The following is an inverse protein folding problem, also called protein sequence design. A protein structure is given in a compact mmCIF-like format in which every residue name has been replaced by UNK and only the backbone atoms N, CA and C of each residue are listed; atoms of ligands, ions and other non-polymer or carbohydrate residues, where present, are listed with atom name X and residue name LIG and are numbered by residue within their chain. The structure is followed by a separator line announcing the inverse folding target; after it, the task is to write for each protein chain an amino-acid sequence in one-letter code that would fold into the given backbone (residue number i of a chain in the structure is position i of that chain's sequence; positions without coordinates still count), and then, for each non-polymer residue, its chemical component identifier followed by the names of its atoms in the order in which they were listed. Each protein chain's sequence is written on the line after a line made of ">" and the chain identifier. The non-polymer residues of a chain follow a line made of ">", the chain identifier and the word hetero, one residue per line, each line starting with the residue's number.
data_IF_475928503208
#
_entry.id   IF_475928503208
#
_cell.length_a   1.000
_cell.length_b   1.000
_cell.length_c   1.000
_cell.angle_alpha   90.00
_cell.angle_beta   90.00
_cell.angle_gamma   90.00
#
_symmetry.space_group_name_H-M   'P 1'
#
loop_
_entity.id
_entity.type
_entity.pdbx_description
1 polymer ?
#
# COMPACT_ATOMS: atom_id res chain seq x y z
N UNK A 1 -61.99 -11.76 -34.14
CA UNK A 1 -63.21 -11.26 -33.76
C UNK A 1 -62.89 -10.64 -32.53
N UNK A 2 -62.85 -9.41 -31.81
CA UNK A 2 -63.10 -8.36 -31.82
C UNK A 2 -62.95 -7.88 -30.06
N UNK A 3 -62.68 -7.01 -30.08
CA UNK A 3 -63.01 -5.74 -29.23
C UNK A 3 -63.92 -5.98 -28.05
N UNK A 4 -63.60 -5.47 -26.75
CA UNK A 4 -63.95 -4.22 -26.23
C UNK A 4 -63.49 -3.90 -24.87
N UNK A 5 -63.54 -2.85 -23.74
CA UNK A 5 -62.37 -1.66 -23.97
C UNK A 5 -63.07 -0.86 -22.16
N UNK A 6 -62.38 -0.26 -21.84
CA UNK A 6 -62.08 0.74 -21.05
C UNK A 6 -61.20 0.81 -20.16
N UNK A 7 -60.13 2.41 -19.57
CA UNK A 7 -60.70 3.09 -19.91
C UNK A 7 -59.36 4.40 -20.13
N UNK A 8 -59.76 5.31 -20.57
CA UNK A 8 -58.51 7.07 -20.06
C UNK A 8 -57.55 7.10 -19.61
N UNK A 9 -56.34 7.33 -20.72
CA UNK A 9 -55.66 9.37 -20.93
C UNK A 9 -55.67 10.17 -19.42
N UNK A 10 -54.53 9.92 -18.86
CA UNK A 10 -53.32 10.70 -20.14
C UNK A 10 -52.12 11.92 -19.27
N UNK A 11 -50.88 11.81 -19.96
CA UNK A 11 -50.70 13.23 -20.77
C UNK A 11 -49.16 12.87 -20.75
N UNK A 12 -48.84 13.14 -22.36
CA UNK A 12 -47.67 13.24 -22.73
C UNK A 12 -46.49 13.71 -22.11
N UNK A 13 -45.05 13.63 -22.81
CA UNK A 13 -45.07 13.35 -24.17
C UNK A 13 -43.10 13.69 -23.55
N UNK A 14 -41.78 13.26 -24.22
CA UNK A 14 -41.40 12.25 -25.77
C UNK A 14 -39.93 12.06 -25.12
N UNK A 15 -39.65 11.30 -25.98
CA UNK A 15 -38.12 11.30 -26.21
C UNK A 15 -37.02 10.36 -26.34
N UNK A 16 -37.27 9.20 -26.49
CA UNK A 16 -36.54 7.88 -26.96
C UNK A 16 -35.16 7.96 -26.24
N UNK A 17 -34.74 6.91 -25.34
CA UNK A 17 -33.96 6.00 -26.07
C UNK A 17 -33.41 5.50 -26.81
N UNK A 18 -31.50 5.72 -26.89
CA UNK A 18 -30.93 4.51 -27.45
C UNK A 18 -29.45 4.58 -27.49
N UNK A 19 -28.75 4.07 -26.57
CA UNK A 19 -27.14 3.98 -26.69
C UNK A 19 -27.11 2.04 -26.76
N UNK A 20 -26.67 1.37 -27.22
CA UNK A 20 -25.95 0.05 -27.50
C UNK A 20 -24.90 -0.53 -28.40
N UNK A 21 -24.26 -1.50 -27.53
CA UNK A 21 -23.00 -1.91 -27.87
C UNK A 21 -21.71 -1.33 -28.41
N UNK A 22 -20.96 -1.93 -27.17
CA UNK A 22 -19.22 -1.05 -27.11
C UNK A 22 -18.45 -1.26 -28.11
N UNK A 23 -16.80 -0.46 -27.70
CA UNK A 23 -15.90 -0.92 -28.21
C UNK A 23 -14.33 -0.42 -27.40
N UNK A 24 -13.75 -1.32 -27.03
CA UNK A 24 -12.30 -1.47 -26.54
C UNK A 24 -11.50 -0.13 -26.49
N UNK A 25 -10.37 -0.68 -25.17
CA UNK A 25 -9.59 0.64 -24.86
C UNK A 25 -8.60 1.18 -25.44
N UNK A 26 -7.99 1.99 -25.54
CA UNK A 26 -7.03 2.29 -24.68
C UNK A 26 -6.02 3.82 -25.84
N UNK A 27 -5.09 4.56 -25.39
CA UNK A 27 -4.35 5.36 -24.28
C UNK A 27 -4.38 6.88 -24.37
N UNK A 28 -4.69 7.32 -23.37
CA UNK A 28 -3.30 8.45 -22.90
C UNK A 28 -4.21 9.43 -21.67
N UNK A 29 -3.85 9.15 -21.03
CA UNK A 29 -3.45 10.41 -19.46
C UNK A 29 -3.21 11.79 -20.15
N UNK A 30 -4.39 12.64 -20.07
CA UNK A 30 -3.60 14.46 -20.35
C UNK A 30 -2.62 14.99 -19.52
N UNK A 31 -1.58 14.75 -20.51
CA UNK A 31 -0.03 15.23 -20.26
C UNK A 31 0.09 16.96 -20.11
N UNK A 32 -1.43 17.54 -19.57
CA UNK A 32 -0.94 19.03 -19.47
C UNK A 32 -1.56 19.44 -17.78
N UNK A 33 -1.97 18.17 -17.01
CA UNK A 33 -2.41 18.36 -15.56
C UNK A 33 -0.93 18.15 -14.70
N UNK A 34 -0.28 17.49 -15.32
CA UNK A 34 1.09 16.79 -15.11
C UNK A 34 1.88 18.37 -15.03
N UNK A 35 2.06 19.07 -16.03
CA UNK A 35 3.01 20.25 -16.36
C UNK A 35 2.60 21.24 -15.41
N UNK A 36 1.17 21.49 -14.92
CA UNK A 36 0.95 22.53 -13.17
C UNK A 36 1.41 21.86 -12.21
N UNK A 37 1.37 20.35 -12.22
CA UNK A 37 2.08 19.71 -10.82
C UNK A 37 3.18 19.08 -11.08
N UNK A 38 4.04 19.65 -12.17
CA UNK A 38 5.71 19.15 -11.84
C UNK A 38 5.89 20.95 -11.37
N UNK A 39 5.10 22.36 -12.05
CA UNK A 39 5.39 23.61 -11.59
C UNK A 39 5.58 23.88 -10.33
N UNK A 40 4.35 23.30 -9.30
CA UNK A 40 4.24 23.18 -8.23
C UNK A 40 5.41 22.39 -7.46
N UNK A 41 5.26 21.02 -7.96
CA UNK A 41 6.13 20.26 -7.02
C UNK A 41 7.47 20.90 -7.05
N UNK A 42 8.05 21.65 -7.97
CA UNK A 42 9.14 22.30 -8.17
C UNK A 42 9.99 23.44 -7.36
N UNK A 43 8.50 24.16 -7.18
CA UNK A 43 8.06 24.87 -6.60
C UNK A 43 8.15 25.01 -4.87
N UNK A 44 7.79 24.07 -4.70
CA UNK A 44 7.53 23.06 -3.60
C UNK A 44 8.46 22.80 -3.34
N UNK A 45 9.75 22.21 -3.77
CA UNK A 45 10.55 20.64 -3.85
C UNK A 45 11.84 22.08 -3.62
N UNK A 46 12.01 23.25 -3.91
CA UNK A 46 13.00 24.03 -4.09
C UNK A 46 13.16 25.20 -2.49
N UNK A 47 12.13 24.90 -1.85
CA UNK A 47 11.95 25.80 -0.43
C UNK A 47 12.19 24.75 0.83
N UNK A 48 13.42 25.21 1.43
CA UNK A 48 13.49 24.71 2.85
C UNK A 48 12.48 25.32 3.80
N UNK A 49 12.02 26.86 3.65
CA UNK A 49 11.06 27.25 4.59
C UNK A 49 9.82 27.45 4.23
N UNK A 50 8.56 27.75 5.18
CA UNK A 50 7.43 28.03 4.65
C UNK A 50 7.35 29.36 4.44
N UNK A 51 7.82 30.30 5.13
CA UNK A 51 7.86 31.68 4.85
C UNK A 51 7.72 31.83 3.26
N UNK A 52 8.89 31.14 2.64
CA UNK A 52 9.17 31.43 1.03
C UNK A 52 8.24 31.16 0.27
N UNK A 53 7.47 30.29 0.26
CA UNK A 53 6.71 29.18 -0.23
C UNK A 53 5.22 30.57 -0.13
N UNK A 54 5.15 31.00 0.81
CA UNK A 54 3.80 32.01 1.10
C UNK A 54 4.78 33.63 0.31
N UNK A 55 5.88 33.76 0.13
CA UNK A 55 6.67 34.86 -0.56
C UNK A 55 6.43 34.90 -1.89
N UNK A 56 6.90 33.69 -2.74
CA UNK A 56 6.60 33.32 -4.16
C UNK A 56 5.04 33.53 -4.39
N UNK A 57 4.02 32.63 -3.13
CA UNK A 57 2.66 33.11 -3.82
C UNK A 57 2.18 34.52 -3.86
N UNK A 58 2.53 35.20 -3.00
CA UNK A 58 2.68 36.45 -2.82
C UNK A 58 3.13 37.80 -3.95
N UNK A 59 3.91 36.71 -4.82
CA UNK A 59 4.82 37.45 -5.84
C UNK A 59 3.94 37.40 -7.27
N UNK A 60 3.34 36.23 -7.43
CA UNK A 60 2.38 35.62 -8.12
C UNK A 60 0.93 36.58 -8.14
N UNK A 61 0.43 36.69 -6.55
CA UNK A 61 -0.94 37.17 -6.46
C UNK A 61 -0.75 38.79 -6.18
N UNK A 62 0.37 39.64 -6.35
CA UNK A 62 -0.23 41.00 -6.03
C UNK A 62 0.14 41.28 -7.33
N UNK A 63 -0.50 42.03 -8.49
CA UNK A 63 -0.34 42.90 -9.00
C UNK A 63 -1.73 43.89 -8.57
N UNK A 64 -1.47 44.77 -8.40
CA UNK A 64 -2.38 46.31 -7.78
C UNK A 64 -1.36 47.26 -7.82
N UNK A 65 -0.78 48.07 -8.68
CA UNK A 65 -0.82 49.78 -8.75
C UNK A 65 0.29 50.16 -7.92
N UNK A 66 1.50 50.19 -8.03
CA UNK A 66 2.28 51.96 -8.71
C UNK A 66 3.37 51.49 -9.37
N UNK A 67 3.01 52.21 -10.56
CA UNK A 67 3.88 52.52 -11.98
C UNK A 67 4.45 54.11 -11.93
N UNK A 68 5.44 54.28 -11.29
CA UNK A 68 5.81 55.42 -11.49
C UNK A 68 6.28 55.80 -13.01
N UNK A 69 5.92 56.79 -13.64
CA UNK A 69 6.80 57.06 -15.15
C UNK A 69 8.52 57.10 -15.08
N UNK A 70 8.58 56.15 -15.82
CA UNK A 70 9.84 56.59 -17.05
C UNK A 70 10.38 55.47 -17.03
N UNK A 71 10.95 55.21 -18.00
CA UNK A 71 12.05 54.28 -19.28
C UNK A 71 11.39 52.77 -19.53
N UNK A 72 11.76 52.87 -20.90
CA UNK A 72 11.61 51.68 -21.92
C UNK A 72 12.40 50.75 -22.13
N UNK A 73 11.63 49.38 -22.35
CA UNK A 73 12.59 48.59 -23.17
C UNK A 73 11.30 46.95 -23.29
N UNK A 74 11.37 46.73 -24.75
CA UNK A 74 10.93 45.45 -25.30
C UNK A 74 10.82 44.20 -24.58
N UNK A 75 10.07 42.89 -25.11
CA UNK A 75 9.73 42.27 -25.91
C UNK A 75 8.26 41.44 -25.79
N UNK A 76 7.42 40.92 -26.87
CA UNK A 76 6.27 40.20 -26.75
C UNK A 76 6.21 38.64 -26.80
N UNK A 77 5.54 38.11 -26.36
CA UNK A 77 5.50 36.58 -26.80
C UNK A 77 3.48 36.65 -26.62
N UNK A 78 3.14 36.29 -28.31
CA UNK A 78 1.87 36.35 -28.68
C UNK A 78 1.43 35.15 -28.66
N UNK A 79 0.03 34.75 -27.80
CA UNK A 79 -0.85 33.66 -28.11
C UNK A 79 -1.94 33.66 -29.07
N UNK A 80 -1.76 32.97 -30.14
CA UNK A 80 -3.03 32.80 -30.89
C UNK A 80 -3.60 31.60 -29.99
N UNK A 81 -5.36 31.80 -30.47
CA UNK A 81 -6.26 31.49 -30.50
C UNK A 81 -6.68 29.67 -29.56
N UNK A 82 -7.45 30.32 -28.56
CA UNK A 82 -8.63 29.40 -27.95
C UNK A 82 -9.49 29.32 -28.29
N UNK A 83 -10.62 28.55 -29.13
CA UNK A 83 -11.72 27.90 -29.58
C UNK A 83 -12.78 27.87 -28.50
N UNK A 84 -14.21 28.51 -28.68
CA UNK A 84 -15.25 29.24 -27.71
C UNK A 84 -15.73 28.17 -26.45
N UNK A 85 -15.26 26.83 -26.62
CA UNK A 85 -16.19 26.11 -25.60
C UNK A 85 -15.56 26.29 -24.00
N UNK A 86 -14.56 26.24 -24.30
CA UNK A 86 -13.53 26.04 -22.59
C UNK A 86 -13.45 27.13 -21.76
N UNK A 87 -13.72 28.40 -23.02
CA UNK A 87 -13.78 29.54 -22.24
C UNK A 87 -14.87 29.41 -20.69
N UNK A 88 -15.86 29.13 -20.68
CA UNK A 88 -16.96 28.90 -19.81
C UNK A 88 -16.58 28.13 -18.17
N UNK A 89 -16.03 27.28 -18.79
CA UNK A 89 -15.59 26.73 -17.52
C UNK A 89 -14.59 27.01 -16.52
N UNK A 90 -13.48 27.71 -17.26
CA UNK A 90 -12.34 28.08 -16.98
C UNK A 90 -12.80 29.90 -16.25
N UNK A 91 -13.60 30.46 -16.97
CA UNK A 91 -14.24 31.68 -16.38
C UNK A 91 -14.97 31.80 -14.97
N UNK A 92 -15.85 30.38 -15.32
CA UNK A 92 -16.19 30.27 -13.63
C UNK A 92 -15.56 29.56 -12.18
N UNK A 93 -14.34 29.00 -12.90
CA UNK A 93 -13.47 28.71 -11.77
C UNK A 93 -12.48 29.64 -11.28
N UNK A 94 -12.27 30.78 -12.65
CA UNK A 94 -10.88 31.57 -12.23
C UNK A 94 -12.17 32.89 -11.62
N UNK A 95 -13.13 33.20 -11.80
CA UNK A 95 -14.36 34.17 -11.37
C UNK A 95 -14.27 33.61 -9.67
N UNK A 96 -14.51 32.24 -9.57
CA UNK A 96 -14.56 31.70 -8.43
C UNK A 96 -13.22 31.87 -7.07
N UNK A 97 -12.13 31.94 -8.15
CA UNK A 97 -10.71 32.13 -7.25
C UNK A 97 -10.95 33.88 -7.26
N UNK A 98 -10.65 34.58 -8.32
CA UNK A 98 -11.23 36.12 -8.11
C UNK A 98 -12.33 36.11 -7.32
N UNK A 99 -12.70 36.09 -6.83
CA UNK A 99 -14.21 36.32 -5.40
C UNK A 99 -13.81 36.22 -4.98
N UNK A 100 -13.15 34.79 -4.58
CA UNK A 100 -12.73 33.99 -3.18
C UNK A 100 -11.37 35.09 -2.76
N UNK A 101 -10.13 35.50 -3.54
CA UNK A 101 -9.38 36.24 -3.54
C UNK A 101 -9.97 38.01 -2.78
N UNK A 102 -11.19 38.43 -3.36
CA UNK A 102 -11.21 39.73 -3.18
C UNK A 102 -11.86 40.58 -1.95
N UNK A 103 -12.43 39.51 -0.79
CA UNK A 103 -13.47 39.74 0.02
C UNK A 103 -12.80 39.73 1.64
N UNK A 104 -12.28 41.07 2.35
CA UNK A 104 -11.93 40.78 3.55
C UNK A 104 -12.64 40.47 4.75
N UNK A 105 -12.54 39.01 4.75
CA UNK A 105 -13.13 38.65 6.34
C UNK A 105 -12.36 38.55 7.55
N UNK A 106 -12.93 38.54 8.72
CA UNK A 106 -11.56 38.83 10.02
C UNK A 106 -11.77 37.42 10.88
N UNK A 107 -12.78 35.90 9.88
CA UNK A 107 -12.79 35.37 11.12
C UNK A 107 -12.21 34.04 9.90
N UNK A 108 -11.34 33.12 10.30
CA UNK A 108 -10.18 32.16 10.20
C UNK A 108 -11.72 31.34 9.93
N UNK A 109 -12.29 30.50 10.26
CA UNK A 109 -13.24 29.53 10.64
C UNK A 109 -14.18 29.47 9.23
N UNK A 110 -14.32 30.51 8.76
CA UNK A 110 -15.77 31.27 7.78
C UNK A 110 -14.77 31.79 6.43
N UNK A 111 -13.51 31.45 6.46
CA UNK A 111 -12.66 32.10 5.40
C UNK A 111 -12.89 31.08 4.23
N UNK A 112 -13.91 30.79 2.64
CA UNK A 112 -13.41 30.03 1.63
C UNK A 112 -12.21 29.65 0.98
N UNK A 113 -11.46 30.98 1.97
CA UNK A 113 -9.72 29.96 1.04
C UNK A 113 -8.77 29.14 1.64
N UNK A 114 -9.59 28.45 2.58
CA UNK A 114 -9.32 27.49 3.66
C UNK A 114 -10.36 26.34 3.56
N UNK A 115 -11.77 26.33 3.36
CA UNK A 115 -12.51 25.64 2.61
C UNK A 115 -12.21 25.32 1.08
N UNK A 116 -11.82 25.83 0.27
CA UNK A 116 -11.20 25.71 -1.12
C UNK A 116 -9.72 24.80 -0.79
N UNK A 117 -8.63 25.26 -0.30
CA UNK A 117 -7.80 24.24 0.10
C UNK A 117 -7.82 23.19 0.82
N UNK A 118 -8.76 23.13 1.45
CA UNK A 118 -9.12 21.71 2.00
C UNK A 118 -9.74 21.20 0.85
N UNK A 119 -10.67 21.32 0.47
CA UNK A 119 -11.91 20.94 -0.87
C UNK A 119 -10.76 20.50 -2.02
N UNK A 120 -9.57 21.22 -2.44
CA UNK A 120 -8.58 20.95 -3.04
C UNK A 120 -7.82 19.91 -2.70
N UNK A 121 -7.60 19.14 -1.69
CA UNK A 121 -6.72 18.94 -0.96
C UNK A 121 -7.48 17.41 -0.75
N UNK A 122 -8.79 17.50 -0.09
CA UNK A 122 -9.60 16.27 -0.24
C UNK A 122 -9.60 16.10 -1.32
N UNK A 123 -10.02 16.65 -2.68
CA UNK A 123 -10.01 16.28 -4.07
C UNK A 123 -8.72 15.49 -4.66
N UNK A 124 -7.43 16.01 -4.01
CA UNK A 124 -6.22 15.22 -4.05
C UNK A 124 -5.80 14.13 -3.09
N UNK A 125 -6.89 13.66 -2.53
CA UNK A 125 -6.62 12.02 -1.85
C UNK A 125 -5.83 11.26 -2.69
N UNK A 126 -4.03 11.46 -2.60
CA UNK A 126 -3.47 10.71 -3.38
C UNK A 126 -3.57 9.56 -3.12
N UNK A 127 -4.41 8.87 -4.47
CA UNK A 127 -4.33 7.32 -4.52
C UNK A 127 -3.81 6.58 -4.21
N UNK A 128 -3.77 5.85 -2.98
CA UNK A 128 -2.63 4.90 -2.29
C UNK A 128 -2.04 4.01 -3.20
N UNK A 129 -0.77 4.16 -3.30
CA UNK A 129 -0.07 2.81 -4.45
C UNK A 129 -0.92 1.46 -3.95
N UNK A 130 -1.54 0.61 -4.72
CA UNK A 130 -2.39 -0.35 -4.13
C UNK A 130 -1.63 -1.69 -5.55
N UNK A 131 -0.76 -2.72 -5.39
CA UNK A 131 -1.10 -3.55 -6.27
C UNK A 131 -1.76 -4.89 -6.33
N UNK A 132 -1.50 -5.78 -7.16
CA UNK A 132 -2.12 -6.91 -7.34
C UNK A 132 -1.76 -7.76 -5.92
N UNK A 133 -3.05 -8.28 -5.75
CA UNK A 133 -2.53 -9.31 -4.38
C UNK A 133 -1.98 -10.34 -5.03
N UNK A 134 -0.96 -11.22 -4.41
CA UNK A 134 -0.02 -12.00 -4.63
C UNK A 134 -0.89 -14.00 -3.74
N UNK A 135 -0.94 -14.93 -4.63
CA UNK A 135 -1.44 -16.10 -3.87
C UNK A 135 -0.15 -16.52 -2.97
N UNK A 136 -0.64 -16.98 -1.72
CA UNK A 136 0.25 -17.64 -1.05
C UNK A 136 0.60 -19.01 -1.21
N UNK A 137 1.62 -19.32 -2.37
CA UNK A 137 1.93 -20.17 -3.33
C UNK A 137 3.36 -20.54 -3.33
N UNK A 138 3.99 -21.64 -3.27
CA UNK A 138 5.50 -21.58 -3.14
C UNK A 138 6.02 -21.77 -4.82
N UNK A 139 5.59 -21.36 -6.00
CA UNK A 139 5.52 -21.15 -7.18
C UNK A 139 6.15 -19.82 -6.75
N UNK A 140 5.09 -19.05 -6.92
CA UNK A 140 4.84 -17.54 -6.54
C UNK A 140 5.96 -16.98 -5.69
N UNK A 141 6.30 -17.43 -4.35
CA UNK A 141 6.96 -17.12 -3.44
C UNK A 141 8.76 -17.49 -3.68
N UNK A 142 8.62 -18.60 -4.58
CA UNK A 142 9.80 -18.48 -4.81
C UNK A 142 10.57 -17.95 -5.61
N UNK A 143 9.77 -17.74 -7.14
CA UNK A 143 10.27 -16.69 -7.94
C UNK A 143 10.35 -15.56 -7.54
N UNK A 144 9.48 -14.81 -6.64
CA UNK A 144 9.63 -13.39 -6.05
C UNK A 144 10.94 -13.42 -5.22
N UNK A 145 11.12 -14.45 -4.23
CA UNK A 145 12.97 -14.54 -3.32
C UNK A 145 13.54 -14.74 -4.34
N UNK A 146 13.54 -15.50 -5.61
CA UNK A 146 14.83 -15.74 -6.48
C UNK A 146 15.18 -14.32 -7.19
N UNK A 147 13.93 -13.80 -7.71
CA UNK A 147 13.92 -12.16 -8.57
C UNK A 147 14.93 -11.64 -7.35
N UNK A 148 14.40 -11.34 -6.26
CA UNK A 148 14.72 -10.23 -5.33
C UNK A 148 16.36 -10.77 -4.79
N UNK A 149 17.34 -11.78 -4.92
CA UNK A 149 18.34 -12.13 -4.97
C UNK A 149 18.38 -13.67 -3.80
N UNK A 150 17.36 -13.71 -3.41
CA UNK A 150 17.41 -14.75 -1.87
C UNK A 150 18.12 -16.13 -2.74
N UNK A 151 19.37 -16.96 -2.67
CA UNK A 151 19.92 -18.33 -2.77
C UNK A 151 19.06 -19.12 -3.39
N UNK A 152 19.05 -19.72 -4.07
CA UNK A 152 18.42 -20.94 -4.68
C UNK A 152 18.81 -22.35 -3.81
N UNK A 153 19.72 -22.10 -2.99
CA UNK A 153 19.68 -22.98 -1.81
C UNK A 153 18.41 -23.18 -0.46
N UNK A 154 17.43 -21.98 -0.44
CA UNK A 154 16.07 -22.17 -0.16
C UNK A 154 14.89 -21.86 -1.09
N UNK A 155 13.99 -22.44 -0.54
CA UNK A 155 12.79 -22.81 -1.05
C UNK A 155 11.58 -23.12 0.07
N UNK A 156 10.60 -22.29 -0.57
CA UNK A 156 8.98 -22.12 0.33
C UNK A 156 8.97 -23.56 -0.23
N UNK A 157 7.91 -23.88 0.56
CA UNK A 157 7.40 -25.56 0.84
C UNK A 157 5.66 -25.38 1.11
N UNK A 158 4.94 -26.01 0.52
CA UNK A 158 3.68 -26.36 1.21
C UNK A 158 4.08 -26.87 2.21
N UNK A 159 3.00 -26.68 3.28
CA UNK A 159 2.60 -27.17 4.38
C UNK A 159 1.55 -27.55 4.26
N UNK A 160 1.34 -29.02 4.51
CA UNK A 160 -0.26 -29.74 3.91
C UNK A 160 -0.66 -30.01 5.33
N UNK A 161 -0.47 -30.11 6.57
CA UNK A 161 -0.64 -30.43 8.34
C UNK A 161 0.24 -30.00 8.64
N UNK A 162 -0.77 -28.73 9.92
CA UNK A 162 0.15 -28.72 10.81
C UNK A 162 0.05 -29.72 12.04
N UNK A 163 -0.61 -30.33 12.23
CA UNK A 163 -0.73 -31.80 13.02
C UNK A 163 -0.41 -32.63 12.42
N UNK A 164 -0.10 -33.67 11.53
CA UNK A 164 0.29 -34.59 11.31
C UNK A 164 1.67 -35.05 10.29
N UNK A 165 2.35 -35.16 11.46
CA UNK A 165 4.14 -34.95 11.09
C UNK A 165 4.45 -35.68 10.07
N UNK A 166 3.61 -37.02 9.45
CA UNK A 166 3.84 -37.52 8.32
C UNK A 166 4.00 -36.72 7.20
N UNK A 167 2.78 -35.07 7.18
CA UNK A 167 2.81 -34.22 6.13
C UNK A 167 3.71 -33.57 6.52
N UNK A 168 4.52 -33.89 7.12
CA UNK A 168 6.12 -32.37 6.92
C UNK A 168 7.65 -33.05 6.41
N UNK A 169 7.18 -34.56 6.39
CA UNK A 169 8.39 -34.99 5.91
C UNK A 169 9.55 -34.53 4.40
N UNK A 170 8.54 -34.22 3.62
CA UNK A 170 8.81 -33.22 2.71
C UNK A 170 9.66 -32.02 2.54
N UNK A 171 8.93 -31.31 4.00
CA UNK A 171 10.19 -30.14 4.35
C UNK A 171 11.37 -30.05 4.95
N UNK A 172 12.56 -30.26 4.50
CA UNK A 172 13.86 -30.11 4.95
C UNK A 172 13.57 -29.35 6.52
N UNK A 173 14.52 -29.66 7.45
CA UNK A 173 14.95 -29.07 8.61
C UNK A 173 16.03 -28.41 8.80
N UNK A 174 15.89 -27.28 9.24
CA UNK A 174 15.43 -26.73 9.68
C UNK A 174 14.81 -25.74 8.76
N UNK A 175 13.31 -25.56 9.21
CA UNK A 175 12.31 -24.28 8.88
C UNK A 175 12.71 -23.27 9.43
N UNK A 176 13.67 -22.17 8.42
CA UNK A 176 13.49 -21.42 8.40
C UNK A 176 12.49 -19.95 8.86
N UNK A 177 11.18 -19.93 8.25
CA UNK A 177 10.36 -18.82 8.20
C UNK A 177 8.93 -19.86 7.82
N UNK A 178 7.57 -19.59 8.61
CA UNK A 178 6.32 -19.70 8.09
C UNK A 178 5.97 -18.12 7.53
N UNK A 179 5.10 -18.39 6.36
CA UNK A 179 4.55 -17.49 5.55
C UNK A 179 3.16 -18.29 5.65
N UNK A 180 1.94 -17.32 6.34
CA UNK A 180 0.57 -17.90 6.06
C UNK A 180 -0.56 -16.91 6.24
N UNK A 181 -0.97 -16.85 5.12
CA UNK A 181 -2.21 -15.90 4.85
C UNK A 181 -3.23 -16.72 5.74
N UNK A 182 -3.94 -15.67 6.52
CA UNK A 182 -5.01 -15.66 7.30
C UNK A 182 -6.12 -15.05 7.44
N UNK A 183 -7.80 -15.39 7.38
CA UNK A 183 -9.19 -14.86 7.35
C UNK A 183 -9.07 -13.39 8.50
N UNK A 184 -9.19 -12.76 8.44
CA UNK A 184 -9.60 -11.55 9.66
C UNK A 184 -10.80 -12.07 10.39
N UNK A 185 -10.99 -13.45 11.38
CA UNK A 185 -12.00 -13.19 11.52
C UNK A 185 -12.42 -12.65 12.89
N UNK A 186 -13.58 -12.63 13.54
CA UNK A 186 -13.92 -11.78 14.95
C UNK A 186 -13.52 -11.89 16.05
N UNK A 187 -13.12 -12.91 16.40
CA UNK A 187 -12.13 -13.73 17.61
C UNK A 187 -10.66 -13.17 17.28
N UNK A 188 -9.98 -13.14 16.28
CA UNK A 188 -8.84 -12.73 15.67
C UNK A 188 -8.46 -11.47 15.81
N UNK A 189 -9.69 -10.76 15.22
CA UNK A 189 -9.34 -9.42 14.96
C UNK A 189 -9.83 -8.68 16.37
N UNK A 190 -9.94 -9.26 17.37
CA UNK A 190 -10.64 -8.62 18.92
C UNK A 190 -9.18 -8.99 19.92
N UNK A 191 -8.69 -10.13 19.47
CA UNK A 191 -6.88 -10.35 20.36
C UNK A 191 -6.30 -9.62 19.80
N UNK A 192 -6.33 -9.30 17.96
CA UNK A 192 -5.02 -8.25 17.97
C UNK A 192 -5.40 -6.61 18.18
N UNK A 193 -6.51 -6.30 18.24
CA UNK A 193 -6.63 -5.61 18.17
C UNK A 193 -6.32 -4.80 20.34
N UNK A 194 -6.62 -6.10 21.22
CA UNK A 194 -6.26 -6.23 22.76
C UNK A 194 -4.44 -6.49 22.66
N UNK A 195 -3.82 -6.60 21.92
CA UNK A 195 -2.66 -7.09 21.84
C UNK A 195 -2.08 -5.54 21.26
N UNK A 196 -2.39 -4.99 20.60
CA UNK A 196 -1.74 -3.75 20.15
C UNK A 196 -2.49 -2.83 20.80
N UNK A 197 -3.12 -2.77 21.74
CA UNK A 197 -4.04 -1.90 22.65
C UNK A 197 -2.97 -0.53 23.14
N UNK A 198 -2.00 -1.21 23.73
CA UNK A 198 -0.81 -0.90 24.78
C UNK A 198 0.85 -0.68 24.03
N UNK A 199 0.23 -0.85 22.63
CA UNK A 199 1.85 -0.54 22.30
C UNK A 199 2.32 0.75 21.52
N UNK A 200 3.05 1.76 21.81
CA UNK A 200 3.57 2.56 21.35
C UNK A 200 3.00 2.56 19.26
N UNK A 201 2.82 3.89 19.30
CA UNK A 201 2.66 4.09 17.47
C UNK A 201 3.15 5.26 17.65
N UNK A 202 4.26 5.68 16.69
CA UNK A 202 5.37 4.76 15.43
C UNK A 202 5.88 3.62 16.74
N UNK A 203 6.02 2.24 16.36
CA UNK A 203 7.39 1.43 17.16
C UNK A 203 8.48 1.78 16.51
N UNK A 204 8.70 2.09 17.99
CA UNK A 204 10.35 3.16 18.16
C UNK A 204 11.80 2.22 17.66
N UNK A 205 11.27 0.43 17.86
CA UNK A 205 12.41 0.08 17.05
C UNK A 205 13.15 0.61 15.53
N UNK A 206 14.42 0.44 15.25
CA UNK A 206 14.98 0.94 14.09
C UNK A 206 15.62 -0.43 13.78
N UNK A 207 15.88 -1.51 14.01
CA UNK A 207 16.03 -2.45 13.48
C UNK A 207 18.02 -2.47 14.06
N UNK A 208 18.30 -2.03 14.81
CA UNK A 208 19.47 -2.03 15.32
C UNK A 208 20.19 -3.08 15.64
N UNK A 209 21.65 -3.04 16.18
CA UNK A 209 22.07 -4.49 16.20
C UNK A 209 21.85 -5.22 17.50
N UNK A 210 21.09 -4.64 17.76
CA UNK A 210 20.26 -5.22 19.51
C UNK A 210 18.93 -5.60 19.37
N UNK A 211 18.33 -5.10 18.38
CA UNK A 211 16.97 -5.81 17.66
C UNK A 211 16.73 -6.96 17.02
N UNK A 212 15.91 -7.65 16.78
CA UNK A 212 16.57 -9.25 16.71
C UNK A 212 15.60 -9.41 15.48
N UNK A 213 14.82 -8.30 14.94
CA UNK A 213 14.25 -8.43 13.52
C UNK A 213 14.26 -7.09 13.10
N UNK A 214 14.25 -6.97 11.77
CA UNK A 214 13.66 -6.11 10.90
C UNK A 214 11.86 -5.72 10.50
N UNK A 215 11.72 -5.61 10.93
CA UNK A 215 9.74 -5.30 10.86
C UNK A 215 9.62 -3.85 9.69
N UNK A 216 8.62 -4.33 8.81
CA UNK A 216 8.03 -3.37 7.19
C UNK A 216 6.35 -2.99 8.15
N UNK A 217 5.87 -2.03 8.25
CA UNK A 217 4.54 -1.25 8.11
C UNK A 217 4.15 -1.29 7.07
N UNK A 218 3.07 -1.70 6.30
CA UNK A 218 2.41 -1.82 5.07
C UNK A 218 1.70 -0.49 5.22
N UNK A 219 2.20 0.40 3.64
CA UNK A 219 1.62 0.89 3.15
C UNK A 219 1.54 1.49 2.17
N UNK A 220 1.71 0.08 1.39
CA UNK A 220 1.49 -0.45 -0.10
C UNK A 220 0.12 -1.66 -0.07
N UNK A 221 -1.21 -0.52 -0.83
CA UNK A 221 -2.39 -1.86 -0.64
C UNK A 221 -1.98 -2.85 -1.20
N UNK A 222 -2.37 -4.18 -0.75
CA UNK A 222 -2.43 -5.49 -1.08
C UNK A 222 -0.91 -6.06 -1.40
N UNK A 223 0.17 -5.28 -0.90
CA UNK A 223 1.43 -5.61 -1.17
C UNK A 223 1.86 -6.66 0.15
N UNK A 224 0.52 -7.11 1.13
CA UNK A 224 1.15 -7.57 1.95
C UNK A 224 2.01 -9.56 1.76
N UNK A 225 1.31 -9.84 1.19
CA UNK A 225 2.06 -11.11 0.64
C UNK A 225 3.82 -11.15 -0.09
N UNK A 226 4.09 -9.79 -0.97
CA UNK A 226 5.41 -9.48 -0.49
C UNK A 226 6.42 -8.93 -0.09
N UNK A 227 5.39 -8.09 1.18
CA UNK A 227 6.06 -7.80 2.46
C UNK A 227 6.06 -9.04 3.52
N UNK A 228 5.21 -9.97 4.00
CA UNK A 228 5.02 -11.14 4.70
C UNK A 228 6.69 -12.21 4.08
N UNK A 229 6.72 -12.17 2.60
CA UNK A 229 7.97 -12.67 1.97
C UNK A 229 9.51 -12.22 2.46
N UNK A 230 8.99 -10.53 2.53
CA UNK A 230 10.16 -9.93 2.95
C UNK A 230 10.47 -10.32 3.98
N UNK A 231 9.39 -10.08 5.20
CA UNK A 231 9.80 -10.64 6.19
C UNK A 231 10.79 -11.89 6.57
N UNK A 232 10.48 -12.70 6.12
CA UNK A 232 10.55 -14.19 6.31
C UNK A 232 12.01 -14.63 5.73
N UNK A 233 12.61 -13.53 4.52
CA UNK A 233 13.76 -13.67 3.89
C UNK A 233 14.91 -13.03 4.46
N UNK A 234 14.47 -11.88 5.84
CA UNK A 234 15.39 -10.71 5.42
C UNK A 234 15.80 -10.96 7.21
N UNK A 235 15.35 -11.95 8.02
CA UNK A 235 15.36 -12.29 9.48
C UNK A 235 15.84 -13.32 9.84
N UNK A 236 16.28 -14.10 10.92
CA UNK A 236 16.67 -15.05 11.39
C UNK A 236 18.04 -15.91 10.09
N UNK A 237 17.85 -17.25 10.44
CA UNK A 237 19.14 -17.62 9.55
C UNK A 237 19.01 -17.58 8.27
N UNK A 238 17.14 -17.37 8.11
CA UNK A 238 17.71 -16.75 6.11
C UNK A 238 18.70 -15.63 5.52
N UNK A 239 19.03 -14.74 6.63
CA UNK A 239 19.78 -13.87 6.19
C UNK A 239 21.14 -14.32 5.84
N UNK A 240 21.26 -15.54 6.01
CA UNK A 240 22.96 -16.28 5.57
C UNK A 240 22.61 -16.24 4.32
N UNK A 241 21.45 -16.51 3.62
CA UNK A 241 21.22 -17.05 2.12
C UNK A 241 20.80 -15.64 1.19
N UNK A 242 21.06 -14.42 1.73
CA UNK A 242 20.82 -13.48 1.00
C UNK A 242 22.21 -13.19 0.07
N UNK A 243 22.02 -12.99 -1.33
CA UNK A 243 23.16 -12.90 -2.23
C UNK A 243 23.33 -11.50 -2.03
N UNK A 244 24.92 -11.02 -1.87
CA UNK A 244 25.84 -10.06 -1.93
C UNK A 244 25.46 -8.72 -3.05
N UNK A 245 24.91 -8.11 -2.82
CA UNK A 245 24.93 -6.92 -3.87
C UNK A 245 23.53 -7.37 -4.45
N UNK A 246 22.54 -8.17 -3.78
CA UNK A 246 21.04 -8.50 -4.45
C UNK A 246 20.24 -7.17 -3.83
N UNK A 247 18.78 -7.06 -4.64
CA UNK A 247 17.80 -6.66 -4.27
C UNK A 247 17.74 -6.67 -2.50
N UNK A 248 17.52 -7.76 -2.29
CA UNK A 248 17.30 -8.10 -1.18
C UNK A 248 18.23 -7.32 0.22
N UNK A 249 19.64 -7.88 -0.12
CA UNK A 249 20.93 -7.34 0.69
C UNK A 249 20.68 -5.53 0.75
N UNK A 250 20.41 -5.05 -0.72
CA UNK A 250 19.92 -3.16 -0.78
C UNK A 250 18.79 -2.97 0.17
N UNK A 251 17.71 -3.63 0.37
CA UNK A 251 16.77 -3.44 0.81
C UNK A 251 16.65 -3.35 2.62
N UNK A 252 17.42 -4.58 3.25
CA UNK A 252 18.06 -4.64 4.13
C UNK A 252 18.52 -3.88 5.01
N UNK A 253 20.03 -3.52 3.82
CA UNK A 253 20.99 -2.69 4.14
C UNK A 253 20.17 -1.17 4.82
N UNK A 254 19.25 -0.77 4.14
CA UNK A 254 18.44 0.44 3.63
C UNK A 254 18.33 0.25 5.46
N UNK A 255 17.33 -0.38 5.44
CA UNK A 255 16.63 -0.77 6.35
C UNK A 255 16.66 -0.83 7.71
N UNK A 256 17.98 -1.24 7.76
CA UNK A 256 18.60 -1.40 9.45
C UNK A 256 18.67 0.60 10.13
N UNK A 257 18.98 1.19 9.33
CA UNK A 257 19.05 2.91 10.42
C UNK A 257 17.78 3.40 10.55
N UNK A 258 16.90 2.61 9.57
CA UNK A 258 15.36 3.59 9.52
C UNK A 258 14.54 3.00 10.52
N UNK A 259 13.91 4.18 11.08
CA UNK A 259 12.31 4.25 11.90
C UNK A 259 11.54 3.67 11.14
N UNK A 260 10.63 3.29 11.77
CA UNK A 260 9.18 2.60 10.95
C UNK A 260 9.02 3.26 10.27
N UNK A 261 8.84 4.60 9.82
CA UNK A 261 7.97 5.06 8.94
C UNK A 261 8.27 5.53 7.86
N UNK A 262 10.47 6.01 8.01
CA UNK A 262 10.81 5.91 6.95
C UNK A 262 11.45 4.88 6.39
N UNK A 263 10.92 3.84 7.00
CA UNK A 263 11.51 2.23 6.68
C UNK A 263 10.24 2.22 5.61
N UNK A 264 9.17 2.42 5.97
CA UNK A 264 7.78 2.26 4.82
C UNK A 264 7.68 3.18 4.28
N UNK A 265 8.42 4.53 4.05
CA UNK A 265 8.74 5.44 3.21
C UNK A 265 9.90 5.11 1.80
N UNK A 266 10.46 4.26 2.48
CA UNK A 266 11.63 3.28 1.65
C UNK A 266 11.02 2.39 1.03
N UNK A 267 10.27 1.71 1.67
CA UNK A 267 10.24 0.23 0.53
C UNK A 267 9.18 0.78 -0.25
N UNK A 268 8.17 2.19 0.33
CA UNK A 268 7.26 2.47 -1.03
C UNK A 268 7.48 2.90 -1.87
N UNK A 269 8.56 3.54 -1.96
CA UNK A 269 9.28 4.17 -3.23
C UNK A 269 10.62 3.00 -3.53
N UNK A 270 10.68 1.86 -3.25
CA UNK A 270 11.73 0.86 -4.08
C UNK A 270 11.25 0.13 -4.78
N UNK A 271 11.66 1.18 -6.82
CA UNK A 271 11.35 0.63 -7.50
C UNK A 271 11.94 -0.97 -7.95
N UNK A 272 12.65 -1.58 -7.65
CA UNK A 272 13.03 -3.02 -7.50
C UNK A 272 11.86 -4.08 -6.77
N UNK A 273 11.68 -3.41 -5.85
CA UNK A 273 10.63 -4.56 -4.88
C UNK A 273 9.54 -4.43 -5.63
N UNK A 274 9.15 -3.30 -6.20
CA UNK A 274 7.91 -3.65 -7.39
C UNK A 274 7.45 -3.85 -8.22
N UNK A 275 9.06 -3.58 -9.31
CA UNK A 275 9.40 -4.59 -10.76
C UNK A 275 9.22 -5.94 -10.41
N UNK A 276 10.14 -7.04 -8.90
CA UNK A 276 9.61 -7.65 -8.45
C UNK A 276 8.52 -8.30 -8.24
N UNK A 277 7.71 -7.64 -7.37
CA UNK A 277 6.18 -7.79 -7.13
C UNK A 277 5.36 -8.06 -8.51
N UNK A 278 5.86 -7.16 -9.49
CA UNK A 278 5.34 -7.04 -11.01
C UNK A 278 5.07 -8.41 -11.41
N UNK A 279 6.45 -9.04 -11.53
CA UNK A 279 7.16 -10.09 -12.28
C UNK A 279 6.41 -11.39 -11.76
N UNK A 280 5.55 -11.42 -10.85
CA UNK A 280 4.67 -12.67 -10.49
C UNK A 280 3.54 -12.28 -9.95
N UNK A 281 2.81 -11.50 -10.44
CA UNK A 281 1.60 -11.06 -10.62
C UNK A 281 0.60 -12.09 -11.00
N UNK A 282 1.09 -13.09 -12.24
CA UNK A 282 0.34 -13.69 -13.10
C UNK A 282 0.78 -15.35 -13.10
N UNK A 283 1.67 -15.58 -12.11
CA UNK A 283 2.36 -16.71 -11.80
C UNK A 283 1.56 -17.45 -10.70
N UNK A 284 0.15 -17.14 -10.26
CA UNK A 284 -0.45 -17.65 -9.56
C UNK A 284 -2.00 -18.63 -10.45
N UNK A 285 -1.92 -19.61 -9.88
CA UNK A 285 -3.26 -20.62 -10.50
C UNK A 285 -4.94 -20.16 -10.25
N UNK A 286 -4.77 -19.09 -9.47
CA UNK A 286 -6.35 -18.16 -9.65
C UNK A 286 -6.42 -17.10 -9.68
N UNK A 287 -7.43 -16.44 -10.15
CA UNK A 287 -7.93 -15.18 -10.99
C UNK A 287 -7.95 -14.30 -9.76
N UNK A 288 -7.38 -13.09 -9.72
CA UNK A 288 -6.84 -12.64 -8.52
C UNK A 288 -8.35 -11.57 -8.65
N UNK A 289 -9.57 -11.99 -7.95
CA UNK A 289 -10.46 -11.08 -8.46
C UNK A 289 -10.81 -10.12 -7.78
N UNK A 290 -10.72 -8.98 -8.34
CA UNK A 290 -10.08 -7.40 -7.03
C UNK A 290 -11.69 -6.86 -6.75
N UNK A 291 -13.01 -7.38 -6.57
CA UNK A 291 -14.46 -7.10 -6.03
C UNK A 291 -13.92 -8.00 -4.33
N UNK A 292 -13.38 -8.58 -4.01
CA UNK A 292 -13.08 -9.47 -2.83
C UNK A 292 -12.58 -8.58 -1.71
N UNK A 293 -12.32 -8.01 -2.18
CA UNK A 293 -11.96 -6.81 -0.99
C UNK A 293 -12.63 -6.77 0.30
N UNK A 294 -13.19 -7.17 0.80
CA UNK A 294 -14.12 -7.14 2.04
C UNK A 294 -13.56 -8.46 2.87
N UNK A 295 -12.86 -9.39 2.43
CA UNK A 295 -12.63 -10.78 3.11
C UNK A 295 -11.55 -10.90 2.99
N UNK A 296 -10.41 -10.23 2.36
CA UNK A 296 -9.11 -10.40 2.39
C UNK A 296 -8.16 -11.14 3.45
N UNK A 297 -7.73 -11.69 2.95
CA UNK A 297 -6.92 -12.55 4.34
C UNK A 297 -5.78 -11.70 4.46
N UNK A 298 -4.90 -11.86 5.80
CA UNK A 298 -4.15 -11.30 5.66
C UNK A 298 -2.58 -12.19 5.98
N UNK A 299 -1.67 -11.66 5.34
CA UNK A 299 -0.24 -12.79 5.17
C UNK A 299 0.51 -12.10 6.57
N UNK A 300 1.07 -13.35 7.10
CA UNK A 300 1.81 -13.37 8.39
C UNK A 300 3.18 -14.27 8.42
N UNK A 301 4.10 -13.15 8.80
CA UNK A 301 5.26 -14.33 8.41
C UNK A 301 5.58 -14.47 10.02
N UNK A 302 6.19 -16.01 10.30
CA UNK A 302 6.67 -16.70 11.58
C UNK A 302 8.46 -16.89 11.65
N UNK A 303 9.02 -16.66 12.12
CA UNK A 303 10.69 -16.17 12.27
C UNK A 303 10.98 -16.36 13.32
N UNK A 304 12.20 -17.48 13.40
CA UNK A 304 13.27 -17.56 15.01
C UNK A 304 14.69 -16.46 14.63
N UNK A 305 14.47 -15.56 15.76
CA UNK A 305 15.76 -14.72 15.77
C UNK A 305 16.03 -14.58 17.01
N UNK A 306 17.24 -14.23 17.36
CA UNK A 306 17.78 -13.89 18.42
C UNK A 306 17.44 -15.37 19.85
N UNK A 307 16.99 -16.39 19.54
CA UNK A 307 16.24 -17.70 20.36
C UNK A 307 14.75 -17.14 20.71
N UNK A 308 14.10 -16.73 19.71
CA UNK A 308 12.82 -16.24 20.13
C UNK A 308 11.94 -16.66 19.01
N UNK A 309 10.65 -17.15 18.65
CA UNK A 309 9.21 -16.66 17.51
C UNK A 309 8.94 -15.44 17.77
N UNK A 310 8.98 -14.70 16.33
CA UNK A 310 8.80 -13.59 16.24
C UNK A 310 7.75 -13.65 14.98
N UNK A 311 6.13 -12.68 14.90
CA UNK A 311 5.40 -12.82 14.45
C UNK A 311 5.68 -11.24 13.82
N UNK A 312 5.29 -11.45 12.11
CA UNK A 312 5.79 -10.17 11.32
C UNK A 312 4.23 -10.11 10.73
N UNK A 313 3.85 -9.20 11.44
CA UNK A 313 2.54 -8.49 9.83
C UNK A 313 2.63 -7.05 9.53
N UNK A 314 2.44 -6.72 8.59
CA UNK A 314 2.55 -5.53 8.52
C UNK A 314 1.72 -4.15 8.46
N UNK A 315 0.59 -5.11 8.78
CA UNK A 315 -0.80 -4.22 9.29
C UNK A 315 -0.87 -3.80 11.02
N UNK A 316 0.24 -4.17 11.74
CA UNK A 316 0.45 -4.23 13.39
C UNK A 316 1.39 -3.11 13.38
N UNK A 317 0.56 -2.79 14.82
CA UNK A 317 2.07 -1.46 15.09
C UNK A 317 3.30 -2.07 15.46
N UNK A 318 3.80 -3.18 15.57
CA UNK A 318 5.17 -3.72 14.98
C UNK A 318 5.01 -4.81 15.32
N UNK A 319 6.36 -5.56 15.22
CA UNK A 319 6.92 -6.47 15.48
C UNK A 319 5.93 -7.40 16.91
N UNK A 320 6.55 -8.89 16.96
CA UNK A 320 5.22 -9.22 18.30
C UNK A 320 6.28 -10.96 18.44
N UNK A 321 6.87 -10.01 19.65
CA UNK A 321 7.83 -11.22 20.37
C UNK A 321 6.54 -12.32 20.65
N UNK A 322 6.81 -13.76 20.49
CA UNK A 322 5.67 -14.79 21.43
C UNK A 322 6.57 -16.08 22.34
N UNK A 323 7.85 -16.21 21.93
CA UNK A 323 8.50 -16.35 23.28
C UNK A 323 9.57 -17.16 22.89
N UNK A 324 10.49 -17.34 23.34
CA UNK A 324 11.64 -18.80 23.23
C UNK A 324 11.69 -19.73 22.70
N UNK A 325 12.46 -19.90 21.82
CA UNK A 325 12.44 -21.22 21.45
C UNK A 325 13.96 -21.68 21.50
N UNK A 326 14.10 -22.91 21.90
CA UNK A 326 15.52 -23.82 22.08
C UNK A 326 16.24 -23.74 21.17
N UNK A 327 17.32 -23.80 20.78
CA UNK A 327 18.41 -24.30 19.75
C UNK A 327 18.16 -24.83 18.47
N UNK A 328 17.98 -26.18 19.44
CA UNK A 328 17.65 -27.44 17.83
C UNK A 328 15.56 -27.39 17.79
N UNK A 329 15.15 -26.27 18.22
CA UNK A 329 14.17 -25.68 17.74
C UNK A 329 13.65 -24.82 16.58
N UNK A 330 12.63 -25.15 15.25
CA UNK A 330 12.68 -24.51 14.42
C UNK A 330 11.02 -23.34 14.57
N UNK A 331 10.74 -23.32 13.20
CA UNK A 331 9.19 -22.71 13.04
C UNK A 331 8.05 -23.47 12.98
N UNK A 332 8.70 -24.90 12.63
CA UNK A 332 7.56 -25.78 12.73
C UNK A 332 8.04 -26.30 13.64
N UNK A 333 8.39 -26.47 14.94
CA UNK A 333 8.14 -27.04 16.13
C UNK A 333 7.14 -27.10 16.85
N UNK A 334 6.59 -28.28 17.65
CA UNK A 334 4.93 -27.85 18.27
C UNK A 334 5.39 -26.83 19.15
N UNK A 335 6.09 -26.33 20.31
CA UNK A 335 6.21 -25.14 20.95
C UNK A 335 5.98 -23.77 19.90
N UNK A 336 6.94 -23.61 18.85
CA UNK A 336 6.72 -22.59 18.09
C UNK A 336 4.98 -22.48 17.45
N UNK A 337 4.84 -23.37 16.58
CA UNK A 337 3.16 -23.77 15.89
C UNK A 337 2.01 -23.16 17.66
N UNK A 338 2.73 -23.37 18.41
CA UNK A 338 1.34 -23.44 19.91
C UNK A 338 1.25 -21.99 20.15
N UNK A 339 2.96 -21.15 20.14
CA UNK A 339 2.93 -20.19 20.44
C UNK A 339 2.33 -19.05 18.87
N UNK A 340 2.63 -19.57 18.05
CA UNK A 340 2.19 -19.18 16.68
C UNK A 340 0.95 -19.44 16.43
N UNK A 341 0.99 -19.87 15.25
CA UNK A 341 -0.58 -20.51 14.38
C UNK A 341 -1.58 -20.99 14.75
N UNK A 342 -1.04 -21.92 15.45
CA UNK A 342 -2.30 -23.07 16.11
C UNK A 342 -2.75 -22.00 17.30
N UNK A 343 -2.55 -21.29 18.00
CA UNK A 343 -3.20 -20.76 18.64
C UNK A 343 -4.23 -19.35 18.36
N UNK A 344 -3.94 -19.36 16.68
CA UNK A 344 -5.15 -18.16 16.13
C UNK A 344 -5.98 -19.32 15.76
N UNK A 345 -5.83 -20.48 14.95
CA UNK A 345 -6.81 -22.12 15.20
C UNK A 345 -7.87 -21.95 16.08
N UNK A 346 -7.01 -22.35 17.34
CA UNK A 346 -7.39 -22.60 18.43
C UNK A 346 -8.42 -21.03 19.00
N UNK A 347 -8.37 -20.05 18.94
CA UNK A 347 -9.57 -18.84 18.95
C UNK A 347 -10.36 -19.17 18.05
N UNK A 348 -10.51 -19.43 16.97
CA UNK A 348 -11.05 -19.54 15.84
C UNK A 348 -12.24 -20.45 16.49
N UNK A 349 -11.86 -21.66 16.88
CA UNK A 349 -12.08 -22.81 17.30
C UNK A 349 -12.99 -22.52 18.53
N UNK A 350 -12.24 -22.09 19.24
CA UNK A 350 -13.42 -21.89 20.73
C UNK A 350 -14.75 -20.78 20.65
N UNK A 351 -14.58 -20.35 19.77
CA UNK A 351 -15.91 -19.27 18.93
C UNK A 351 -16.74 -20.35 18.06
N UNK A 352 -16.29 -21.32 17.92
CA UNK A 352 -17.31 -22.32 17.20
C UNK A 352 -16.90 -22.24 15.51
N UNK A 353 -15.97 -21.77 15.03
CA UNK A 353 -15.69 -21.33 13.80
C UNK A 353 -14.38 -22.23 13.57
N UNK A 354 -14.79 -22.79 11.66
CA UNK A 354 -12.99 -23.28 11.33
C UNK A 354 -12.67 -22.42 10.37
N UNK A 355 -11.36 -22.00 10.62
CA UNK A 355 -10.51 -21.03 10.25
C UNK A 355 -9.48 -21.37 8.87
N UNK A 356 -9.92 -20.89 7.72
CA UNK A 356 -9.14 -21.17 6.08
C UNK A 356 -8.65 -20.54 5.83
N UNK A 357 -7.14 -21.66 6.03
CA UNK A 357 -5.88 -20.50 6.30
C UNK A 357 -4.89 -21.70 4.92
N UNK A 358 -3.62 -20.92 4.36
CA UNK A 358 -3.26 -21.17 3.44
C UNK A 358 -1.41 -20.85 4.42
N UNK A 359 -0.79 -22.22 4.40
CA UNK A 359 0.84 -22.33 4.90
C UNK A 359 1.68 -22.47 4.26
N UNK A 360 2.74 -21.61 3.89
CA UNK A 360 3.96 -22.25 3.48
C UNK A 360 5.37 -21.98 4.28
N UNK A 361 6.36 -22.87 4.00
CA UNK A 361 7.20 -22.76 4.95
C UNK A 361 9.01 -22.61 4.33
N UNK A 362 9.69 -22.13 4.89
CA UNK A 362 10.86 -21.76 3.87
C UNK A 362 12.20 -22.42 4.19
N UNK A 363 12.44 -23.27 3.55
CA UNK A 363 13.98 -24.36 4.19
C UNK A 363 14.72 -24.41 3.29
N UNK A 364 15.69 -25.56 3.05
CA UNK A 364 16.97 -25.64 2.10
C UNK A 364 16.12 -26.38 1.40
N UNK A 365 16.33 -26.05 -0.12
CA UNK A 365 16.21 -27.04 -1.44
C UNK A 365 17.00 -28.57 -1.47
N UNK A 366 16.73 -29.35 -0.68
CA UNK A 366 17.44 -30.81 -1.19
C UNK A 366 17.43 -30.92 -2.95
#
# INVERSE_FOLDING_TARGET
>A
MGLNNSSCRSIHDAGDLKYDAGTYISPSVPQKGVFFLKLLANTLAYSKSTDRILQTLHHLLRVDCQWDSTSSDFVSLSTTHVTSTSARAFSNVTLQLQYALRSPTQDPHQNPRVSIIVHLLSLFKMEKKTWKMLENNPDVMNQLAAKLGLSPELQFYDVYSLDDPSQLTHIPRPALALLVIIPLTPAWDQSRKAEDANKEEPYPGSGRPDEPVIWFKQTIGHACGSIGLLHSVINGPAVDFITPGSDLATIRNLAIPLDMNKRAKMLYNNEAFEVAHKSVEQAGESDANLMDERDGGHFVSFVKSGGKLWELEGSRKGPLERGDLAENEDVLSPRALDMGIRRIIKLNADEGGSLLFSCIALARKT
#
